data_IF_120456631720
#
_entry.id   IF_120456631720
#
_cell.length_a   1.000
_cell.length_b   1.000
_cell.length_c   1.000
_cell.angle_alpha   90.00
_cell.angle_beta   90.00
_cell.angle_gamma   90.00
#
_symmetry.space_group_name_H-M   'P 1'
#
loop_
_entity.id
_entity.type
_entity.pdbx_description
1 polymer ?
#
# COMPACT_ATOMS: atom_id res chain seq x y z
N UNK A 1 -13.21 -78.63 23.06
CA UNK A 1 -13.33 -78.01 21.38
C UNK A 1 -13.24 -76.79 21.30
N UNK A 2 -12.42 -76.14 21.53
CA UNK A 2 -12.56 -74.30 20.87
C UNK A 2 -12.79 -74.18 19.72
N UNK A 3 -13.25 -73.26 19.20
CA UNK A 3 -13.02 -72.49 17.90
C UNK A 3 -12.99 -71.34 17.98
N UNK A 4 -11.80 -70.81 17.81
CA UNK A 4 -11.69 -68.70 18.09
C UNK A 4 -11.59 -68.37 16.96
N UNK A 5 -12.83 -67.21 16.83
CA UNK A 5 -12.95 -65.80 15.99
C UNK A 5 -11.39 -65.33 15.89
N UNK A 6 -11.01 -64.90 14.93
CA UNK A 6 -9.72 -64.11 14.63
C UNK A 6 -10.40 -62.34 14.12
N UNK A 7 -9.79 -61.31 15.25
CA UNK A 7 -10.26 -60.15 15.03
C UNK A 7 -8.94 -59.48 14.07
N UNK A 8 -9.16 -58.90 13.34
CA UNK A 8 -7.97 -58.09 12.56
C UNK A 8 -8.05 -56.53 12.95
N UNK A 9 -7.42 -55.92 14.26
CA UNK A 9 -6.78 -54.85 14.65
C UNK A 9 -7.21 -53.70 13.12
N UNK A 10 -7.32 -52.84 12.89
CA UNK A 10 -6.85 -51.35 11.84
C UNK A 10 -6.55 -50.47 12.90
N UNK A 11 -5.54 -49.34 12.87
CA UNK A 11 -5.09 -48.72 13.79
C UNK A 11 -5.51 -47.30 12.86
N UNK A 12 -6.83 -47.14 13.10
CA UNK A 12 -7.57 -45.53 13.21
C UNK A 12 -6.56 -44.56 13.18
N UNK A 13 -6.12 -43.69 12.04
CA UNK A 13 -4.67 -42.84 12.31
C UNK A 13 -5.99 -41.13 12.17
N UNK A 14 -6.24 -40.66 13.76
CA UNK A 14 -6.98 -39.51 13.94
C UNK A 14 -5.82 -38.32 13.43
N UNK A 15 -6.35 -37.87 12.83
CA UNK A 15 -5.66 -36.48 11.79
C UNK A 15 -6.76 -35.05 12.57
N UNK A 16 -6.11 -34.93 14.22
CA UNK A 16 -6.20 -33.75 15.12
C UNK A 16 -5.45 -32.95 14.35
N UNK A 17 -6.41 -31.69 14.32
CA UNK A 17 -6.91 -30.54 13.88
C UNK A 17 -5.56 -29.66 14.14
N UNK A 18 -4.44 -29.11 13.17
CA UNK A 18 -3.41 -28.03 13.80
C UNK A 18 -4.24 -26.64 13.71
N UNK A 19 -5.23 -26.03 14.77
CA UNK A 19 -5.88 -25.03 14.81
C UNK A 19 -4.87 -24.17 15.77
N UNK A 20 -3.49 -23.79 15.14
CA UNK A 20 -2.36 -22.83 15.70
C UNK A 20 -2.92 -21.29 15.06
N UNK A 21 -3.17 -20.67 15.98
CA UNK A 21 -3.11 -19.06 16.23
C UNK A 21 -1.93 -18.74 15.81
N UNK A 22 -1.67 -18.38 14.59
CA UNK A 22 -0.57 -17.22 14.48
C UNK A 22 -0.88 -16.07 14.73
N UNK A 23 -0.38 -15.71 16.04
CA UNK A 23 -0.33 -14.36 16.26
C UNK A 23 1.06 -13.86 16.11
N UNK A 24 0.69 -12.98 14.49
CA UNK A 24 1.46 -12.24 13.73
C UNK A 24 2.06 -10.76 14.58
N UNK A 25 2.57 -10.49 15.68
CA UNK A 25 3.14 -8.93 15.72
C UNK A 25 3.60 -7.86 14.74
N UNK A 26 3.10 -6.94 14.85
CA UNK A 26 3.26 -6.10 13.73
C UNK A 26 4.63 -5.79 13.29
N UNK A 27 5.12 -6.17 12.02
CA UNK A 27 6.72 -6.10 12.30
C UNK A 27 7.02 -4.71 11.25
N UNK A 28 7.72 -3.46 11.56
CA UNK A 28 7.84 -2.70 11.04
C UNK A 28 8.53 -2.74 9.60
N UNK A 29 8.39 -1.51 8.92
CA UNK A 29 8.27 -1.67 7.49
C UNK A 29 9.96 -2.24 6.54
N UNK A 30 9.91 -3.85 6.06
CA UNK A 30 10.76 -3.59 4.86
C UNK A 30 10.45 -3.10 3.86
N UNK A 31 11.06 -2.05 3.55
CA UNK A 31 11.33 -1.49 2.09
C UNK A 31 12.03 -2.63 1.14
N UNK A 32 11.77 -2.48 0.28
CA UNK A 32 12.67 -3.07 -1.19
C UNK A 32 12.22 -3.26 -2.58
N UNK A 33 12.36 -2.84 -3.54
CA UNK A 33 11.98 -2.86 -4.99
C UNK A 33 12.92 -4.11 -5.30
N UNK A 34 12.92 -5.04 -5.75
CA UNK A 34 13.25 -6.88 -6.54
C UNK A 34 12.47 -7.47 -7.09
N UNK A 35 12.31 -6.69 -8.35
CA UNK A 35 11.68 -8.01 -9.50
C UNK A 35 12.28 -9.32 -9.46
N UNK A 36 13.51 -9.24 -9.07
CA UNK A 36 14.11 -10.80 -9.17
C UNK A 36 13.96 -11.81 -8.19
N UNK A 37 13.10 -11.29 -6.89
CA UNK A 37 12.29 -11.98 -6.30
C UNK A 37 10.61 -12.54 -7.23
N UNK A 38 10.20 -12.11 -8.03
CA UNK A 38 8.76 -12.78 -8.73
C UNK A 38 9.59 -13.82 -9.66
N UNK A 39 10.90 -13.36 -10.33
CA UNK A 39 11.51 -14.59 -10.96
C UNK A 39 11.76 -15.64 -10.38
N UNK A 40 12.44 -15.20 -9.49
CA UNK A 40 12.91 -16.65 -8.45
C UNK A 40 11.82 -17.52 -8.20
N UNK A 41 10.38 -16.89 -7.56
CA UNK A 41 9.36 -17.62 -7.42
C UNK A 41 8.38 -18.45 -8.67
N UNK A 42 8.65 -17.76 -9.84
CA UNK A 42 8.32 -18.33 -11.27
C UNK A 42 8.98 -19.52 -11.41
N UNK A 43 10.52 -19.27 -11.01
CA UNK A 43 11.05 -20.43 -11.59
C UNK A 43 11.16 -21.78 -10.91
N UNK A 44 10.75 -21.24 -8.80
CA UNK A 44 10.43 -22.66 -8.01
C UNK A 44 8.98 -22.89 -8.63
N UNK A 45 8.37 -22.10 -8.94
CA UNK A 45 6.76 -22.86 -8.99
C UNK A 45 7.16 -24.03 -10.49
N UNK A 46 7.78 -23.57 -11.47
CA UNK A 46 8.20 -24.13 -12.38
C UNK A 46 8.67 -25.63 -12.35
N UNK A 47 10.04 -25.56 -11.17
CA UNK A 47 10.77 -27.11 -10.68
C UNK A 47 9.61 -27.75 -10.20
N UNK A 48 9.13 -27.03 -9.40
CA UNK A 48 8.13 -27.58 -8.23
C UNK A 48 7.09 -28.24 -8.97
N UNK A 49 6.25 -28.02 -10.31
CA UNK A 49 5.67 -28.56 -11.31
C UNK A 49 6.14 -29.32 -12.23
N UNK A 50 7.67 -30.33 -12.04
CA UNK A 50 8.25 -30.96 -12.65
C UNK A 50 9.08 -31.92 -11.72
N UNK A 51 8.75 -32.13 -10.55
CA UNK A 51 9.81 -32.60 -9.96
C UNK A 51 9.05 -34.19 -9.63
N UNK A 52 9.60 -35.20 -10.63
CA UNK A 52 9.43 -36.48 -10.71
C UNK A 52 9.24 -37.72 -9.35
N UNK A 53 9.96 -38.54 -9.18
CA UNK A 53 10.10 -39.44 -8.34
C UNK A 53 11.44 -40.00 -7.67
N UNK A 54 11.18 -40.76 -6.78
CA UNK A 54 12.03 -41.45 -5.33
C UNK A 54 12.07 -41.13 -3.90
N UNK A 55 12.70 -41.43 -2.60
CA UNK A 55 12.84 -41.67 -1.42
C UNK A 55 13.89 -41.45 -0.31
N UNK A 56 14.84 -40.35 -1.04
CA UNK A 56 16.18 -41.10 -0.13
C UNK A 56 15.92 -40.03 1.49
N UNK A 57 16.67 -40.71 2.41
CA UNK A 57 16.47 -39.45 4.00
C UNK A 57 17.84 -38.84 3.85
N UNK A 58 18.98 -38.71 3.17
CA UNK A 58 20.13 -37.42 3.24
C UNK A 58 18.86 -36.19 2.95
N UNK A 59 17.90 -36.23 1.51
CA UNK A 59 17.43 -35.26 0.72
C UNK A 59 16.67 -34.58 1.97
N UNK A 60 15.80 -35.43 3.11
CA UNK A 60 15.05 -35.08 4.41
C UNK A 60 15.70 -33.85 4.91
N UNK A 61 17.01 -34.36 5.33
CA UNK A 61 17.55 -34.20 6.77
C UNK A 61 18.26 -32.44 5.30
N UNK A 62 18.81 -32.18 4.57
CA UNK A 62 19.16 -30.96 3.62
C UNK A 62 17.64 -30.24 3.44
N UNK A 63 16.80 -31.04 3.21
CA UNK A 63 15.56 -30.25 2.90
C UNK A 63 15.02 -29.01 4.34
N UNK A 64 15.26 -30.39 5.56
CA UNK A 64 14.77 -29.04 6.55
C UNK A 64 15.86 -28.13 7.12
N UNK A 65 17.23 -28.54 6.83
CA UNK A 65 17.92 -27.24 6.92
C UNK A 65 17.45 -26.45 5.93
N UNK A 66 17.33 -26.50 4.70
CA UNK A 66 17.11 -25.24 4.05
C UNK A 66 15.68 -24.95 4.73
N UNK A 67 14.63 -25.17 4.90
CA UNK A 67 13.51 -24.58 5.51
C UNK A 67 13.94 -24.10 6.54
N UNK A 68 14.77 -24.62 7.51
CA UNK A 68 15.05 -24.29 9.10
C UNK A 68 16.24 -22.48 8.49
N UNK A 69 17.16 -22.90 7.80
CA UNK A 69 17.49 -21.60 7.44
C UNK A 69 16.98 -20.17 6.43
N UNK A 70 15.92 -20.80 5.96
CA UNK A 70 14.73 -19.79 5.02
C UNK A 70 13.57 -19.18 6.70
N UNK A 71 13.26 -20.32 7.44
CA UNK A 71 12.76 -19.46 8.22
C UNK A 71 13.60 -18.45 9.20
N UNK A 72 14.52 -18.98 9.75
CA UNK A 72 15.91 -18.20 10.48
C UNK A 72 16.22 -16.61 9.67
N UNK A 73 16.33 -16.97 8.73
CA UNK A 73 16.16 -15.53 7.24
C UNK A 73 15.16 -14.84 7.67
N UNK A 74 14.16 -15.57 7.34
CA UNK A 74 12.63 -15.02 7.52
C UNK A 74 12.74 -13.93 8.44
N UNK A 75 12.72 -14.50 9.64
CA UNK A 75 13.01 -13.90 11.12
C UNK A 75 13.62 -12.86 11.30
N UNK A 76 15.19 -12.90 10.77
CA UNK A 76 16.31 -11.60 10.96
C UNK A 76 16.26 -10.59 10.22
N UNK A 77 15.30 -9.50 9.82
CA UNK A 77 15.52 -8.64 9.04
C UNK A 77 16.50 -8.41 7.60
N UNK A 78 16.39 -9.36 6.90
CA UNK A 78 16.89 -9.69 6.30
C UNK A 78 17.08 -9.46 5.19
N UNK A 79 18.83 -8.87 4.39
CA UNK A 79 18.93 -8.36 2.99
C UNK A 79 18.32 -9.53 1.95
N UNK A 80 17.71 -8.77 0.92
CA UNK A 80 17.03 -9.67 0.15
C UNK A 80 18.13 -10.60 -1.10
N UNK A 81 18.83 -10.19 -0.57
CA UNK A 81 19.94 -11.48 -1.46
C UNK A 81 20.32 -12.50 -0.76
N UNK A 82 19.85 -12.60 0.58
CA UNK A 82 19.72 -13.56 1.60
C UNK A 82 18.43 -14.47 1.33
N UNK A 83 17.11 -13.71 1.00
CA UNK A 83 16.32 -14.49 1.06
C UNK A 83 16.01 -15.50 -0.68
N UNK A 84 16.61 -14.06 -1.39
CA UNK A 84 16.94 -14.62 -2.92
C UNK A 84 17.69 -15.87 -2.82
N UNK A 85 18.79 -16.56 -1.96
CA UNK A 85 19.68 -17.58 -1.94
C UNK A 85 19.10 -18.49 -1.39
N UNK A 86 18.78 -18.48 -0.02
CA UNK A 86 17.70 -19.34 0.24
C UNK A 86 16.80 -20.20 -0.60
N UNK A 87 15.78 -19.13 -1.21
CA UNK A 87 14.59 -19.77 -1.90
C UNK A 87 15.63 -20.22 -3.63
N UNK A 88 16.88 -19.86 -3.87
CA UNK A 88 17.69 -20.81 -4.56
C UNK A 88 18.34 -21.91 -4.62
N UNK A 89 18.83 -21.75 -3.09
CA UNK A 89 19.10 -23.60 -1.99
C UNK A 89 17.99 -24.12 -1.88
N UNK A 90 16.35 -23.94 -1.59
CA UNK A 90 15.79 -24.53 -2.00
C UNK A 90 15.17 -24.87 -2.87
N UNK A 91 14.98 -24.05 -4.39
CA UNK A 91 15.14 -24.80 -5.39
C UNK A 91 15.78 -25.95 -5.61
N UNK A 92 17.44 -25.76 -5.61
CA UNK A 92 17.91 -26.91 -5.84
C UNK A 92 17.94 -27.97 -5.27
N UNK A 93 17.23 -28.06 -3.92
CA UNK A 93 17.06 -28.83 -2.87
C UNK A 93 15.79 -29.76 -3.60
N UNK A 94 14.90 -28.52 -3.69
CA UNK A 94 14.01 -29.44 -4.61
C UNK A 94 13.99 -30.23 -5.75
N UNK A 95 14.93 -29.72 -6.54
CA UNK A 95 14.95 -30.34 -7.91
C UNK A 95 15.85 -31.50 -7.98
N UNK A 96 16.81 -31.34 -6.71
CA UNK A 96 17.81 -32.61 -6.64
C UNK A 96 17.17 -33.59 -5.48
N UNK A 97 15.53 -33.68 -4.52
CA UNK A 97 15.59 -34.15 -4.07
C UNK A 97 14.03 -34.94 -5.05
N UNK A 98 14.01 -36.56 -4.95
CA UNK A 98 13.23 -37.07 -6.12
C UNK A 98 12.10 -37.70 -5.26
N UNK A 99 10.89 -37.87 -5.67
CA UNK A 99 9.80 -37.66 -5.47
C UNK A 99 9.03 -38.90 -4.80
N UNK A 100 8.40 -38.99 -3.78
CA UNK A 100 6.78 -40.17 -3.00
C UNK A 100 6.38 -39.28 -2.07
N UNK A 101 4.68 -39.33 -2.45
CA UNK A 101 3.87 -39.49 -1.37
C UNK A 101 4.31 -37.88 -0.46
N UNK A 102 5.10 -38.16 0.50
CA UNK A 102 5.92 -36.66 1.13
C UNK A 102 6.24 -35.85 0.54
N UNK A 103 6.55 -35.47 -0.65
CA UNK A 103 7.07 -34.33 -1.84
C UNK A 103 5.36 -33.91 -2.15
N UNK A 104 4.10 -34.37 -2.44
CA UNK A 104 2.94 -33.92 -1.98
C UNK A 104 2.80 -32.93 -0.67
N UNK A 105 2.89 -33.77 0.68
CA UNK A 105 2.78 -32.80 1.32
C UNK A 105 3.70 -32.25 2.12
N UNK A 106 5.00 -32.01 1.92
CA UNK A 106 6.07 -31.57 1.76
C UNK A 106 5.80 -30.06 1.13
N UNK A 107 5.57 -30.44 -0.38
CA UNK A 107 5.44 -29.18 -1.39
C UNK A 107 4.18 -28.42 -1.15
N UNK A 108 2.47 -29.23 -0.49
CA UNK A 108 2.07 -28.60 -0.25
C UNK A 108 2.28 -27.36 1.61
N UNK A 109 2.67 -28.19 1.89
CA UNK A 109 3.42 -27.41 3.15
C UNK A 109 4.13 -26.03 3.28
N UNK A 110 5.45 -26.14 1.92
CA UNK A 110 6.15 -24.62 1.96
C UNK A 110 5.76 -24.28 0.61
N UNK A 111 4.54 -24.92 -0.29
CA UNK A 111 3.60 -23.98 -0.95
C UNK A 111 2.40 -23.17 -0.14
N UNK A 112 2.19 -23.87 0.62
CA UNK A 112 1.38 -22.65 1.90
C UNK A 112 2.27 -21.60 2.55
N UNK A 113 3.18 -21.79 3.04
CA UNK A 113 4.22 -21.53 3.98
C UNK A 113 4.40 -19.95 2.73
N UNK A 114 5.00 -20.30 1.63
CA UNK A 114 5.11 -19.26 0.42
C UNK A 114 4.32 -18.14 -0.03
N UNK A 115 2.80 -18.81 0.21
CA UNK A 115 1.53 -18.32 -0.33
C UNK A 115 1.16 -17.12 0.83
N UNK A 116 0.87 -17.97 1.96
CA UNK A 116 0.92 -17.20 3.16
C UNK A 116 1.90 -15.71 3.41
N UNK A 117 3.10 -16.05 2.97
CA UNK A 117 3.96 -15.06 3.01
C UNK A 117 4.18 -14.23 1.98
N UNK A 118 3.71 -14.55 0.72
CA UNK A 118 3.12 -13.60 -0.46
C UNK A 118 2.18 -12.82 0.11
N UNK A 119 1.40 -13.19 0.41
CA UNK A 119 -0.12 -12.63 0.65
C UNK A 119 -0.32 -11.77 1.68
N UNK A 120 0.75 -12.11 2.75
CA UNK A 120 0.85 -11.18 3.93
C UNK A 120 1.67 -9.94 3.39
N UNK A 121 2.83 -9.77 2.78
CA UNK A 121 3.72 -9.32 1.80
C UNK A 121 2.66 -7.93 0.90
N UNK A 122 1.97 -8.76 0.25
CA UNK A 122 1.11 -7.71 -1.08
C UNK A 122 0.08 -7.18 -0.33
N UNK A 123 -0.19 -8.00 1.02
CA UNK A 123 -1.38 -7.79 1.97
C UNK A 123 -0.65 -6.09 2.81
N UNK A 124 0.21 -6.24 3.38
CA UNK A 124 1.15 -5.24 4.11
C UNK A 124 1.15 -4.09 3.24
N UNK A 125 1.71 -4.11 2.10
CA UNK A 125 2.13 -3.54 1.03
C UNK A 125 1.00 -2.68 0.53
N UNK A 126 -0.24 -3.35 -0.01
CA UNK A 126 -1.44 -2.67 -0.18
C UNK A 126 -1.38 -1.79 0.82
N UNK A 127 -1.93 -1.79 2.32
CA UNK A 127 -2.09 -1.21 3.37
C UNK A 127 -1.45 0.09 3.03
N UNK A 128 0.03 -0.45 3.48
CA UNK A 128 1.18 0.48 3.25
C UNK A 128 0.66 1.98 2.95
N UNK A 129 0.77 1.23 1.38
CA UNK A 129 0.18 2.66 0.23
C UNK A 129 -1.02 3.06 0.56
N UNK A 130 -2.35 2.14 0.76
CA UNK A 130 -3.98 2.83 1.22
C UNK A 130 -3.31 3.78 2.20
N UNK A 131 -2.67 3.69 3.58
CA UNK A 131 -2.17 4.45 4.74
C UNK A 131 -1.69 6.04 4.43
N UNK A 132 -0.74 5.78 3.29
CA UNK A 132 0.43 6.70 2.52
C UNK A 132 -0.67 7.59 2.30
N UNK A 133 -1.24 7.15 1.68
CA UNK A 133 -2.18 7.80 0.52
C UNK A 133 -3.57 8.97 1.43
N UNK A 134 -4.08 7.97 2.54
CA UNK A 134 -5.37 8.67 3.20
C UNK A 134 -4.20 9.90 4.02
N UNK A 135 -3.05 9.53 4.39
CA UNK A 135 -2.34 10.68 4.89
C UNK A 135 -2.14 12.02 4.20
N UNK A 136 -1.57 11.80 2.88
CA UNK A 136 -1.56 12.65 1.92
C UNK A 136 -3.12 13.27 1.32
N UNK A 137 -3.97 12.84 1.63
CA UNK A 137 -5.71 13.00 1.25
C UNK A 137 -5.94 14.19 2.28
N UNK A 138 -5.59 13.56 4.02
CA UNK A 138 -5.64 14.68 5.17
C UNK A 138 -5.36 15.35 4.99
N UNK A 139 -3.64 15.53 4.50
CA UNK A 139 -2.79 16.80 4.48
C UNK A 139 -3.95 18.14 3.39
N UNK A 140 -4.10 17.62 2.81
CA UNK A 140 -4.50 17.74 0.99
C UNK A 140 -5.94 18.81 2.12
N UNK A 141 -6.67 17.94 2.70
CA UNK A 141 -8.06 18.56 3.62
C UNK A 141 -7.69 19.43 4.38
N UNK A 142 -6.62 19.50 5.31
CA UNK A 142 -6.37 20.57 5.80
C UNK A 142 -6.16 22.15 5.48
N UNK A 143 -4.80 21.94 4.34
CA UNK A 143 -4.08 22.90 3.24
C UNK A 143 -5.37 23.66 2.76
N UNK A 144 -6.42 23.02 2.12
CA UNK A 144 -7.75 23.40 2.11
C UNK A 144 -8.49 24.00 2.60
N UNK A 145 -8.70 23.60 3.53
CA UNK A 145 -9.71 23.97 4.49
C UNK A 145 -8.98 25.27 5.13
N UNK A 146 -7.60 25.77 5.52
CA UNK A 146 -6.80 26.72 6.01
C UNK A 146 -6.76 27.69 4.83
N UNK A 147 -6.54 27.16 3.12
CA UNK A 147 -6.41 28.05 2.11
C UNK A 147 -8.33 28.72 1.83
N UNK A 148 -9.47 27.98 2.41
CA UNK A 148 -10.74 28.44 2.23
C UNK A 148 -11.11 29.81 3.10
N UNK A 149 -10.93 29.72 4.61
CA UNK A 149 -10.75 30.26 5.41
C UNK A 149 -10.14 31.53 5.51
N UNK A 150 -8.86 31.74 4.89
CA UNK A 150 -8.08 32.52 4.98
C UNK A 150 -8.51 33.19 3.88
N UNK A 151 -9.13 32.46 2.48
CA UNK A 151 -9.15 33.38 1.13
C UNK A 151 -11.19 34.00 1.17
N UNK A 152 -11.68 33.05 2.03
CA UNK A 152 -13.45 33.50 2.37
C UNK A 152 -13.08 34.59 3.07
N UNK A 153 -12.62 34.70 4.49
CA UNK A 153 -12.15 35.92 5.57
C UNK A 153 -11.45 37.57 4.51
N UNK A 154 -10.54 37.43 3.53
CA UNK A 154 -10.17 38.53 2.60
C UNK A 154 -10.89 38.98 1.76
N UNK A 155 -11.74 37.98 1.02
CA UNK A 155 -12.77 38.03 0.21
C UNK A 155 -14.26 38.71 1.00
N UNK A 156 -14.15 38.89 1.97
CA UNK A 156 -15.77 38.99 2.97
C UNK A 156 -15.52 40.25 3.46
N UNK A 157 -14.19 40.63 3.22
CA UNK A 157 -13.97 42.41 3.88
C UNK A 157 -13.39 43.07 3.13
N UNK A 158 -14.12 44.38 2.96
CA UNK A 158 -13.41 45.21 2.27
C UNK A 158 -11.72 45.94 2.92
N UNK A 159 -11.31 46.05 1.78
CA UNK A 159 -9.56 46.63 2.03
C UNK A 159 -9.90 47.85 3.26
N UNK A 160 -9.11 47.43 4.89
CA UNK A 160 -9.43 48.69 5.74
C UNK A 160 -7.36 48.71 6.21
N UNK A 161 -6.56 49.82 6.00
CA UNK A 161 -5.70 50.41 6.66
C UNK A 161 -5.44 49.64 7.93
N UNK A 162 -6.13 50.10 9.04
CA UNK A 162 -6.36 49.18 10.05
C UNK A 162 -5.80 47.83 9.92
N UNK A 163 -6.61 46.65 9.41
CA UNK A 163 -6.24 45.65 9.38
C UNK A 163 -4.61 44.93 7.96
N UNK A 164 -4.10 45.92 7.51
CA UNK A 164 -3.07 45.76 6.47
C UNK A 164 -2.25 44.42 7.35
N UNK A 165 -2.06 44.58 8.46
CA UNK A 165 -1.14 43.45 8.68
C UNK A 165 -1.37 41.71 8.33
N UNK A 166 -3.27 41.90 9.05
CA UNK A 166 -3.88 40.79 8.98
C UNK A 166 -3.86 40.63 7.45
N UNK A 167 -4.53 41.66 6.39
CA UNK A 167 -4.62 41.03 5.09
C UNK A 167 -3.26 41.01 4.31
N UNK A 168 -2.44 40.85 5.17
CA UNK A 168 -0.74 40.40 4.28
C UNK A 168 -0.87 39.00 4.66
N UNK A 169 -0.70 38.70 6.26
CA UNK A 169 -1.26 37.38 6.34
C UNK A 169 -1.47 36.22 5.82
N UNK A 170 -3.53 36.64 5.13
CA UNK A 170 -4.18 35.79 4.77
C UNK A 170 -3.48 35.81 3.28
N UNK A 171 -3.12 36.90 2.60
CA UNK A 171 -2.38 36.73 1.21
C UNK A 171 -1.36 35.93 1.03
N UNK A 172 -0.10 35.83 2.56
CA UNK A 172 0.49 34.84 2.24
C UNK A 172 0.40 33.85 2.78
N UNK A 173 -1.12 33.32 3.16
CA UNK A 173 -1.24 31.88 3.99
C UNK A 173 -2.11 31.66 2.46
N UNK A 174 -2.96 31.94 1.73
CA UNK A 174 -3.57 31.97 0.71
C UNK A 174 -2.82 31.34 -0.35
N UNK A 175 -1.33 32.15 -0.74
CA UNK A 175 -0.36 31.67 -1.37
C UNK A 175 0.06 30.35 -0.99
N UNK A 176 0.66 30.59 0.38
CA UNK A 176 1.33 29.19 1.49
C UNK A 176 0.79 28.05 0.56
N UNK A 177 -0.39 28.00 1.41
CA UNK A 177 -1.56 27.05 0.99
C UNK A 177 -2.09 26.22 -0.30
N UNK A 178 -1.81 26.93 -1.39
CA UNK A 178 -1.83 27.00 -2.84
C UNK A 178 -0.67 25.82 -3.39
N UNK A 179 0.65 26.26 -2.76
CA UNK A 179 1.97 25.46 -3.02
C UNK A 179 1.83 24.23 -2.42
N UNK A 180 1.43 24.14 -1.10
CA UNK A 180 1.33 23.20 -0.58
C UNK A 180 -0.19 21.89 -0.66
N UNK A 181 -0.88 22.67 -1.11
CA UNK A 181 -1.72 21.66 -2.07
C UNK A 181 -1.15 21.47 -3.42
N UNK A 182 -0.78 22.19 -4.26
CA UNK A 182 -0.05 21.45 -5.54
C UNK A 182 0.90 20.47 -5.48
N UNK A 183 1.47 20.90 -4.51
CA UNK A 183 3.27 19.67 -4.08
C UNK A 183 2.34 18.56 -3.31
N UNK A 184 1.43 18.53 -2.25
CA UNK A 184 0.67 17.59 -1.86
C UNK A 184 0.02 16.30 -3.10
N UNK A 185 -0.82 17.02 -3.94
CA UNK A 185 -1.69 16.93 -5.03
C UNK A 185 -0.69 15.78 -6.04
N UNK A 186 0.53 16.84 -6.06
CA UNK A 186 1.40 16.17 -7.44
C UNK A 186 2.92 15.13 -7.10
N UNK A 187 3.02 15.45 -5.96
CA UNK A 187 4.18 14.80 -5.23
C UNK A 187 3.81 13.55 -4.49
N UNK A 188 2.46 13.45 -3.99
CA UNK A 188 2.40 12.50 -3.06
C UNK A 188 0.81 11.89 -3.30
N UNK A 189 -0.34 11.98 -3.40
CA UNK A 189 -1.71 12.00 -3.83
C UNK A 189 -1.43 11.20 -5.60
N UNK A 190 -0.93 11.61 -6.47
CA UNK A 190 -0.87 11.61 -7.29
C UNK A 190 -0.24 9.66 -7.80
N UNK A 191 1.34 10.17 -7.31
CA UNK A 191 2.05 8.66 -7.49
C UNK A 191 1.29 7.69 -7.03
N UNK A 192 1.07 7.85 -6.08
CA UNK A 192 0.02 6.72 -5.08
C UNK A 192 -1.23 6.22 -5.83
N UNK A 193 -1.77 7.26 -6.65
CA UNK A 193 -3.08 6.40 -7.34
C UNK A 193 -2.91 5.17 -8.02
N UNK A 194 -3.85 4.26 -7.64
CA UNK A 194 -4.19 3.31 -9.23
C UNK A 194 -3.93 3.44 -10.33
N UNK A 195 -3.73 2.64 -11.35
CA UNK A 195 -4.18 3.13 -12.67
C UNK A 195 -5.25 3.20 -13.46
N UNK A 196 -6.55 2.76 -12.61
CA UNK A 196 -7.71 3.44 -12.91
C UNK A 196 -7.90 4.91 -12.53
N UNK A 197 -8.03 5.50 -11.18
CA UNK A 197 -7.60 6.28 -10.90
C UNK A 197 -6.79 7.86 -11.26
N UNK A 198 -5.96 6.96 -11.85
CA UNK A 198 -4.55 8.09 -12.60
C UNK A 198 -5.11 7.95 -13.65
N UNK A 199 -6.10 7.08 -14.98
CA UNK A 199 -6.68 7.63 -15.91
C UNK A 199 -7.48 8.55 -16.15
N UNK A 200 -7.92 8.21 -14.45
CA UNK A 200 -9.86 9.42 -14.56
C UNK A 200 -9.07 10.50 -14.21
N UNK A 201 -7.85 10.87 -13.47
CA UNK A 201 -7.60 12.48 -13.21
C UNK A 201 -6.89 12.74 -14.70
N UNK A 202 -5.97 11.94 -15.36
CA UNK A 202 -5.04 12.33 -16.62
C UNK A 202 -5.89 12.88 -17.54
N UNK A 203 -7.07 11.85 -18.18
CA UNK A 203 -8.02 11.88 -18.74
C UNK A 203 -9.49 13.03 -19.37
N UNK A 204 -9.60 13.11 -17.80
CA UNK A 204 -10.71 14.34 -17.78
C UNK A 204 -10.42 14.97 -17.16
N UNK A 205 -10.06 16.08 -17.98
CA UNK A 205 -10.16 17.63 -17.12
C UNK A 205 -11.20 18.30 -16.83
N UNK A 206 -12.70 17.50 -16.37
CA UNK A 206 -13.48 17.90 -15.59
C UNK A 206 -13.48 16.94 -14.66
N UNK A 207 -12.64 15.84 -14.33
CA UNK A 207 -12.63 15.68 -12.98
C UNK A 207 -11.09 16.00 -11.73
N UNK A 208 -9.93 16.25 -12.98
CA UNK A 208 -8.56 16.33 -12.61
C UNK A 208 -8.94 17.69 -10.88
N UNK A 209 -8.12 17.28 -10.61
CA UNK A 209 -8.30 17.88 -9.02
C UNK A 209 -6.93 19.32 -9.20
N UNK A 210 -6.16 18.80 -10.03
CA UNK A 210 -4.97 19.47 -10.03
C UNK A 210 -5.37 21.48 -10.90
N UNK A 211 -6.49 20.64 -12.42
CA UNK A 211 -6.91 21.98 -13.03
C UNK A 211 -8.00 22.97 -11.84
N UNK A 212 -8.95 21.92 -11.02
CA UNK A 212 -9.37 23.17 -10.03
C UNK A 212 -8.98 23.58 -9.06
N UNK A 213 -7.96 23.10 -8.21
CA UNK A 213 -6.73 23.86 -7.09
C UNK A 213 -6.28 24.75 -8.06
N UNK A 214 -5.63 24.84 -9.44
CA UNK A 214 -5.06 26.32 -9.96
C UNK A 214 -6.21 27.28 -10.50
N UNK A 215 -7.36 26.83 -10.72
CA UNK A 215 -8.80 27.72 -11.08
C UNK A 215 -9.44 28.42 -9.58
N UNK A 216 -9.33 27.41 -8.76
CA UNK A 216 -9.28 28.26 -7.08
C UNK A 216 -8.56 29.58 -6.66
N UNK A 217 -6.95 28.96 -6.95
CA UNK A 217 -6.22 30.03 -7.19
C UNK A 217 -6.35 31.50 -7.79
N UNK A 218 -6.87 31.15 -9.15
CA UNK A 218 -6.94 32.05 -9.88
C UNK A 218 -8.27 32.95 -9.40
N UNK A 219 -9.26 32.66 -8.38
CA UNK A 219 -10.25 33.28 -8.29
C UNK A 219 -9.79 33.62 -7.02
N UNK A 220 -9.52 33.29 -5.98
CA UNK A 220 -8.74 33.20 -4.53
C UNK A 220 -7.52 34.77 -4.79
N UNK A 221 -6.75 34.77 -6.18
CA UNK A 221 -5.73 35.96 -6.59
C UNK A 221 -5.97 36.89 -7.50
N UNK A 222 -6.84 36.83 -8.26
CA UNK A 222 -7.92 37.53 -9.24
C UNK A 222 -8.09 39.11 -8.92
N UNK A 223 -8.04 39.89 -9.74
CA UNK A 223 -8.56 41.02 -9.86
C UNK A 223 -7.40 41.84 -9.25
N UNK A 224 -8.23 42.77 -7.64
CA UNK A 224 -7.64 43.73 -6.74
C UNK A 224 -6.94 43.01 -5.87
N UNK A 225 -6.45 41.83 -5.71
CA UNK A 225 -6.07 40.97 -5.07
C UNK A 225 -4.25 42.06 -4.54
N UNK A 226 -4.32 42.00 -3.41
CA UNK A 226 -2.74 42.50 -3.08
C UNK A 226 -3.39 43.94 -2.47
N UNK A 227 -4.40 45.09 -3.31
CA UNK A 227 -4.39 46.01 -3.78
C UNK A 227 -5.10 46.48 -2.59
N UNK A 228 -4.58 48.36 -2.26
CA UNK A 228 -5.57 48.97 -1.21
C UNK A 228 -6.88 49.65 -1.83
N UNK A 229 -7.32 49.02 -3.11
CA UNK A 229 -8.52 49.76 -3.73
C UNK A 229 -9.69 48.39 -3.42
N UNK A 230 -8.92 47.32 -2.82
CA UNK A 230 -9.79 45.77 -2.83
C UNK A 230 -11.47 46.10 -2.26
N UNK A 231 -12.18 45.14 -2.62
CA UNK A 231 -13.45 45.73 -2.30
C UNK A 231 -13.93 44.16 -1.50
N UNK A 232 -14.79 43.81 -1.09
CA UNK A 232 -15.62 43.04 -0.37
C UNK A 232 -16.30 42.01 -1.85
N UNK A 233 -16.10 40.84 -2.18
CA UNK A 233 -16.91 40.38 -3.19
C UNK A 233 -17.78 39.03 -2.28
N UNK A 234 -18.61 38.91 -2.68
CA UNK A 234 -19.40 37.90 -2.42
C UNK A 234 -19.42 36.70 -3.20
N UNK A 235 -19.31 37.34 -4.47
CA UNK A 235 -19.40 36.30 -5.83
C UNK A 235 -18.16 34.86 -5.63
N UNK A 236 -16.89 35.57 -5.36
CA UNK A 236 -15.98 35.36 -5.42
C UNK A 236 -15.88 33.59 -3.76
N UNK A 237 -16.04 34.88 -2.81
CA UNK A 237 -16.69 33.87 -1.61
C UNK A 237 -17.13 32.89 -2.23
N UNK A 238 -18.81 32.78 -2.56
CA UNK A 238 -19.30 31.75 -2.46
C UNK A 238 -18.19 30.61 -3.98
N UNK A 239 -18.12 31.27 -4.55
CA UNK A 239 -16.84 30.33 -6.01
C UNK A 239 -16.31 29.69 -5.40
N UNK A 240 -15.10 30.33 -4.46
CA UNK A 240 -14.23 29.66 -3.55
C UNK A 240 -14.84 28.12 -2.91
N UNK A 241 -16.21 28.42 -1.71
CA UNK A 241 -16.44 27.65 -0.84
C UNK A 241 -16.92 26.18 -1.93
N UNK A 242 -17.70 26.73 -3.11
CA UNK A 242 -18.06 25.65 -3.37
C UNK A 242 -16.68 25.04 -4.35
N UNK A 243 -15.77 25.29 -4.76
CA UNK A 243 -14.62 25.02 -5.12
C UNK A 243 -14.27 24.07 -4.60
N UNK A 244 -13.87 24.73 -2.98
CA UNK A 244 -13.03 24.37 -2.18
C UNK A 244 -13.91 22.64 -1.54
N UNK A 245 -15.07 23.07 -1.38
CA UNK A 245 -16.17 21.70 -1.14
C UNK A 245 -16.22 20.56 -2.74
N UNK A 246 -16.38 21.00 -3.78
CA UNK A 246 -16.02 19.81 -5.05
C UNK A 246 -14.40 19.45 -4.79
N UNK A 247 -13.74 19.89 -4.60
CA UNK A 247 -12.07 19.29 -4.45
C UNK A 247 -12.02 18.62 -2.82
N UNK A 248 -12.65 18.91 -1.83
CA UNK A 248 -12.72 18.26 -0.65
C UNK A 248 -14.14 17.03 -1.22
N UNK A 249 -15.05 16.78 -1.79
CA UNK A 249 -15.59 15.62 -2.27
C UNK A 249 -14.93 14.77 -3.39
N UNK A 250 -13.81 15.51 -4.32
CA UNK A 250 -13.24 14.44 -5.11
C UNK A 250 -11.37 13.68 -4.64
N UNK A 251 -11.31 14.46 -3.52
CA UNK A 251 -10.18 13.80 -2.33
C UNK A 251 -11.38 12.74 -1.24
N UNK A 252 -12.27 12.85 -1.43
CA UNK A 252 -13.09 11.65 -0.75
C UNK A 252 -12.95 10.36 -1.22
N UNK A 253 -13.46 10.75 -2.84
CA UNK A 253 -13.57 9.59 -4.04
C UNK A 253 -12.35 8.83 -4.04
N UNK A 254 -11.15 9.81 -3.80
CA UNK A 254 -9.98 9.00 -3.90
C UNK A 254 -8.98 7.89 -2.88
N UNK A 255 -9.87 8.06 -1.40
CA UNK A 255 -10.18 7.54 -0.32
C UNK A 255 -10.69 6.14 -0.03
N UNK A 256 -11.61 6.18 -0.66
CA UNK A 256 -12.73 5.50 -0.77
C UNK A 256 -12.36 3.99 -1.72
#
# INVERSE_FOLDING_TARGET
>A
MSSSAVSRDQPEIACDNVTGNFSLTPQENLDLQYPELINVLESLNKTIAEGSQCNSFDSKKAIAEAIHSLNQSASFNANSEKLLQALRELNSTLSSTPSGSLVELLGGAVFSVIAAFVFNFLYWKSKEKSERLRAAINEARDALRDFEENAVDYWSNDYSPKNTKTNAVQQAKIKANHTLLLSTHTNRILPLLNKSQKSIETVNPKKNILIEIEKLFDIATGGEFESSRRKANKRNVSDIIRRCTRIRTRLANLSS
#
